data_IF_867878988727
#
_entry.id   IF_867878988727
#
_cell.length_a   1.000
_cell.length_b   1.000
_cell.length_c   1.000
_cell.angle_alpha   90.00
_cell.angle_beta   90.00
_cell.angle_gamma   90.00
#
_symmetry.space_group_name_H-M   'P 1'
#
loop_
_entity.id
_entity.type
_entity.pdbx_description
1 polymer ?
#
# COMPACT_ATOMS: atom_id res chain seq x y z
N UNK A 1 -17.65 -7.98 -3.14
CA UNK A 1 -16.69 -6.54 -4.32
C UNK A 1 -15.31 -6.49 -3.35
N UNK A 2 -15.04 -6.58 -1.97
CA UNK A 2 -14.47 -6.20 -1.29
C UNK A 2 -12.51 -5.49 -1.83
N UNK A 3 -12.06 -6.37 -2.65
CA UNK A 3 -10.78 -6.38 -3.06
C UNK A 3 -10.65 -5.53 -3.86
N UNK A 4 -11.40 -5.17 -4.96
CA UNK A 4 -11.63 -3.45 -5.83
C UNK A 4 -11.08 -2.39 -5.23
N UNK A 5 -11.72 -2.19 -3.61
CA UNK A 5 -11.87 -0.61 -3.33
C UNK A 5 -10.53 -0.66 -2.54
N UNK A 6 -9.78 -1.09 -2.22
CA UNK A 6 -8.17 -1.44 -1.54
C UNK A 6 -6.99 -1.66 -3.00
N UNK A 7 -7.62 -2.05 -4.10
CA UNK A 7 -6.25 -1.85 -4.90
C UNK A 7 -6.17 -0.20 -5.60
N UNK A 8 -7.17 0.24 -5.75
CA UNK A 8 -7.00 1.88 -5.78
C UNK A 8 -6.51 2.63 -5.03
N UNK A 9 -6.35 2.29 -4.01
CA UNK A 9 -5.26 2.95 -2.90
C UNK A 9 -4.00 2.71 -2.95
N UNK A 10 -3.35 1.73 -3.41
CA UNK A 10 -1.88 1.10 -3.68
C UNK A 10 -1.62 1.83 -5.39
N UNK A 11 -2.39 2.24 -5.86
CA UNK A 11 -2.16 2.66 -7.50
C UNK A 11 -2.29 4.63 -6.79
N UNK A 12 -2.83 5.30 -5.53
CA UNK A 12 -2.58 6.66 -5.66
C UNK A 12 -1.05 6.87 -4.73
N UNK A 13 -0.59 5.74 -4.49
CA UNK A 13 0.71 6.43 -3.22
C UNK A 13 2.12 6.44 -4.23
N UNK A 14 1.94 6.03 -5.41
CA UNK A 14 2.71 6.51 -6.65
C UNK A 14 2.87 8.24 -6.53
N UNK A 15 1.45 8.41 -6.84
CA UNK A 15 0.91 9.85 -6.96
C UNK A 15 1.23 10.68 -5.66
N UNK A 16 1.01 10.22 -4.64
CA UNK A 16 1.07 11.04 -3.32
C UNK A 16 2.61 10.91 -2.72
N UNK A 17 3.44 10.41 -3.54
CA UNK A 17 4.87 10.17 -3.14
C UNK A 17 5.65 12.13 -3.77
N UNK A 18 6.18 12.59 -2.28
CA UNK A 18 6.48 14.20 -2.62
C UNK A 18 5.89 14.92 -2.20
N UNK A 19 4.25 14.97 -2.14
CA UNK A 19 3.76 15.60 -1.04
C UNK A 19 3.48 15.20 0.05
N UNK A 20 3.77 15.26 1.02
CA UNK A 20 3.97 14.63 2.98
C UNK A 20 2.29 15.15 3.01
N UNK A 21 1.58 16.08 2.69
CA UNK A 21 -0.14 15.91 2.91
C UNK A 21 -1.05 14.85 2.05
N UNK A 22 -0.31 14.62 0.65
CA UNK A 22 -0.88 13.73 -0.11
C UNK A 22 -0.77 12.20 0.65
N UNK A 23 0.36 11.95 0.71
CA UNK A 23 1.14 10.85 1.47
C UNK A 23 0.39 10.42 2.54
N UNK A 24 0.36 11.54 3.52
CA UNK A 24 -0.30 10.67 4.82
C UNK A 24 -1.68 10.71 4.84
N UNK A 25 -2.44 11.55 3.74
CA UNK A 25 -3.50 11.52 3.53
C UNK A 25 -4.31 10.05 2.44
N UNK A 26 -3.67 9.11 1.37
CA UNK A 26 -3.20 8.08 0.94
C UNK A 26 -2.75 7.26 1.91
N UNK A 27 -2.13 7.31 2.73
CA UNK A 27 -2.26 6.20 3.89
C UNK A 27 -3.12 6.26 4.95
N UNK A 28 -3.69 7.31 5.37
CA UNK A 28 -5.19 7.06 5.89
C UNK A 28 -6.45 6.29 5.48
N UNK A 29 -6.61 6.64 3.97
CA UNK A 29 -7.26 5.51 3.58
C UNK A 29 -7.36 4.07 3.74
N UNK A 30 -5.87 3.80 3.73
CA UNK A 30 -5.49 2.04 4.47
C UNK A 30 -5.91 1.88 5.84
N UNK A 31 -5.08 2.89 6.77
CA UNK A 31 -5.73 2.71 7.75
C UNK A 31 -7.11 2.68 8.64
N UNK A 32 -8.45 3.57 7.92
CA UNK A 32 -9.45 3.33 7.51
C UNK A 32 -10.13 2.15 7.23
N UNK A 33 -10.04 1.95 5.74
CA UNK A 33 -10.36 0.79 5.44
C UNK A 33 -9.81 -0.69 6.07
N UNK A 34 -8.15 -0.58 6.82
CA UNK A 34 -7.98 -1.96 7.48
C UNK A 34 -8.69 -1.70 8.97
N UNK A 35 -9.19 -0.32 9.31
CA UNK A 35 -9.92 -0.88 10.36
C UNK A 35 -11.38 -1.21 10.58
N UNK A 36 -11.71 -1.11 9.30
CA UNK A 36 -13.07 -1.00 9.30
C UNK A 36 -13.51 -3.10 8.90
N UNK A 37 -12.54 -3.51 7.96
CA UNK A 37 -12.23 -4.93 7.71
C UNK A 37 -11.71 -5.61 9.10
N UNK A 38 -11.31 -4.58 10.07
CA UNK A 38 -10.18 -5.39 11.00
C UNK A 38 -8.50 -6.38 10.79
N UNK A 39 -8.48 -5.85 9.78
CA UNK A 39 -7.05 -6.14 9.12
C UNK A 39 -6.09 -5.07 10.44
N UNK A 40 -5.15 -6.02 11.01
CA UNK A 40 -3.55 -5.30 11.62
C UNK A 40 -3.01 -4.27 11.22
N UNK A 41 -2.67 -3.38 11.09
CA UNK A 41 -2.13 -2.71 10.61
C UNK A 41 -0.65 -2.96 10.61
N UNK A 42 0.29 -3.50 11.92
CA UNK A 42 1.45 -3.65 12.02
C UNK A 42 2.04 -5.51 11.01
N UNK A 43 0.75 -5.70 10.14
CA UNK A 43 0.55 -6.79 8.97
C UNK A 43 0.68 -6.36 7.49
N UNK A 44 0.81 -4.76 7.62
CA UNK A 44 0.79 -3.71 6.40
C UNK A 44 1.81 -4.58 5.37
N UNK A 45 2.92 -4.76 5.99
CA UNK A 45 4.05 -5.63 5.21
C UNK A 45 3.37 -6.60 4.22
N UNK A 46 2.53 -7.38 5.11
CA UNK A 46 2.30 -8.60 4.77
C UNK A 46 1.14 -8.38 2.99
N UNK A 47 0.41 -7.14 2.96
CA UNK A 47 0.03 -6.95 1.20
C UNK A 47 1.03 -6.12 0.80
N UNK A 48 2.25 -6.44 0.54
CA UNK A 48 2.99 -6.43 -0.42
C UNK A 48 2.78 -7.65 -1.01
N UNK A 49 3.02 -8.31 -0.95
CA UNK A 49 3.43 -9.73 -1.35
C UNK A 49 2.27 -10.03 -1.73
N UNK A 50 1.31 -9.57 -1.32
CA UNK A 50 -0.50 -10.26 -2.14
C UNK A 50 -0.49 -9.04 -3.37
N UNK A 51 -0.26 -7.95 -3.03
CA UNK A 51 -0.55 -6.85 -4.13
C UNK A 51 0.62 -7.04 -5.44
N UNK A 52 1.98 -7.73 -5.01
CA UNK A 52 3.05 -7.83 -6.68
C UNK A 52 2.14 -9.39 -6.68
N UNK A 53 1.74 -10.22 -6.35
CA UNK A 53 1.92 -11.48 -6.98
C UNK A 53 0.30 -11.40 -7.41
N UNK A 54 -0.97 -10.42 -7.21
CA UNK A 54 -1.63 -9.86 -7.92
C UNK A 54 -1.44 -9.11 -9.30
N UNK A 55 -0.52 -8.30 -8.91
CA UNK A 55 -0.16 -7.53 -10.42
C UNK A 55 0.51 -8.01 -11.01
N UNK A 56 1.72 -9.27 -10.89
CA UNK A 56 1.80 -10.07 -11.75
C UNK A 56 1.19 -11.26 -12.26
N UNK A 57 0.21 -11.89 -12.00
CA UNK A 57 -1.37 -12.48 -12.76
C UNK A 57 -1.72 -11.37 -13.07
N UNK A 58 -2.13 -10.16 -12.98
CA UNK A 58 -3.28 -9.71 -13.53
C UNK A 58 -3.12 -8.31 -14.60
N UNK A 59 -1.75 -7.78 -14.34
CA UNK A 59 -1.19 -6.22 -15.23
C UNK A 59 -0.46 -6.91 -16.02
N UNK A 60 -0.11 -8.19 -16.78
CA UNK A 60 0.79 -8.74 -17.72
C UNK A 60 1.91 -9.11 -17.12
N UNK A 61 2.71 -8.87 -15.87
CA UNK A 61 3.58 -8.60 -15.12
C UNK A 61 3.77 -7.58 -14.88
N UNK A 62 4.81 -8.17 -14.02
CA UNK A 62 5.59 -6.87 -13.23
C UNK A 62 7.17 -6.76 -13.50
N UNK A 63 7.82 -5.92 -14.15
CA UNK A 63 9.31 -6.61 -14.10
C UNK A 63 10.16 -6.06 -13.07
N UNK A 64 11.38 -6.10 -12.90
CA UNK A 64 12.43 -6.70 -12.13
C UNK A 64 12.34 -5.60 -11.28
N UNK A 65 12.30 -4.35 -11.90
CA UNK A 65 12.61 -3.22 -11.41
C UNK A 65 10.87 -2.21 -11.18
N UNK A 66 10.15 -2.98 -11.54
CA UNK A 66 8.81 -2.23 -10.97
C UNK A 66 8.48 -3.22 -9.48
N UNK A 67 8.88 -4.03 -9.70
CA UNK A 67 8.52 -4.97 -8.42
C UNK A 67 9.67 -4.29 -7.47
N UNK A 68 10.61 -4.16 -7.05
CA UNK A 68 11.74 -3.18 -6.67
C UNK A 68 11.09 -1.93 -5.82
N UNK A 69 10.62 -1.02 -7.09
CA UNK A 69 9.97 -0.15 -6.72
C UNK A 69 8.86 0.12 -5.86
N UNK A 70 7.96 -0.89 -6.32
CA UNK A 70 6.63 -1.39 -5.11
C UNK A 70 7.38 -1.16 -3.66
N UNK A 71 8.18 -2.66 -3.57
CA UNK A 71 8.76 -2.96 -2.48
C UNK A 71 9.26 -1.88 -2.02
N UNK A 72 9.38 -1.30 -2.43
CA UNK A 72 10.73 0.35 -1.78
C UNK A 72 9.75 1.42 -1.36
N UNK A 73 8.63 1.53 -2.19
CA UNK A 73 7.27 2.85 -1.84
C UNK A 73 6.30 2.03 -0.95
N UNK A 74 6.28 0.62 -0.55
CA UNK A 74 5.25 0.48 0.56
C UNK A 74 6.63 -0.22 1.90
N UNK A 75 7.46 -0.49 1.82
CA UNK A 75 8.28 -0.17 2.89
C UNK A 75 7.98 1.33 3.17
N UNK A 76 8.39 1.87 2.65
CA UNK A 76 8.23 3.57 2.99
C UNK A 76 6.67 3.73 3.98
N UNK A 77 5.68 3.27 2.80
CA UNK A 77 4.48 3.23 3.69
C UNK A 77 4.57 2.82 4.77
N UNK A 78 5.10 1.50 5.18
CA UNK A 78 4.68 1.03 6.26
C UNK A 78 5.82 1.35 7.76
N UNK A 79 7.08 2.15 7.40
CA UNK A 79 7.68 2.35 8.13
C UNK A 79 7.44 3.83 8.53
N UNK A 80 6.49 4.76 7.69
CA UNK A 80 6.05 5.92 8.07
C UNK A 80 4.51 6.09 8.61
N UNK A 81 3.74 5.14 8.74
CA UNK A 81 2.81 4.82 9.22
C UNK A 81 3.42 4.37 10.91
N UNK A 82 4.02 3.54 10.59
CA UNK A 82 4.89 3.05 12.36
C UNK A 82 5.76 4.40 13.14
N UNK A 83 6.34 5.20 12.11
CA UNK A 83 6.53 6.59 12.77
C UNK A 83 5.30 7.63 13.76
N UNK A 84 4.20 7.36 12.80
CA UNK A 84 2.91 8.48 13.14
C UNK A 84 2.36 7.34 14.42
N UNK A 85 2.96 6.27 14.95
CA UNK A 85 2.21 5.45 15.72
C UNK A 85 0.37 5.25 15.70
N UNK A 86 0.52 4.55 14.34
CA UNK A 86 -1.06 3.69 13.61
C UNK A 86 -1.03 2.62 13.83
N UNK A 87 0.37 1.87 14.60
CA UNK A 87 1.09 0.48 15.14
C UNK A 87 1.94 0.65 15.82
#
# INVERSE_FOLDING_TARGET
MYGMAELQYFFRLPEALGDDRKWRTALSSFKEQYGDVGFPLDKFNKTIDAFLAAMEKNAGGVTAEQKKNWEELLNKAYADMKTWGWY
#
